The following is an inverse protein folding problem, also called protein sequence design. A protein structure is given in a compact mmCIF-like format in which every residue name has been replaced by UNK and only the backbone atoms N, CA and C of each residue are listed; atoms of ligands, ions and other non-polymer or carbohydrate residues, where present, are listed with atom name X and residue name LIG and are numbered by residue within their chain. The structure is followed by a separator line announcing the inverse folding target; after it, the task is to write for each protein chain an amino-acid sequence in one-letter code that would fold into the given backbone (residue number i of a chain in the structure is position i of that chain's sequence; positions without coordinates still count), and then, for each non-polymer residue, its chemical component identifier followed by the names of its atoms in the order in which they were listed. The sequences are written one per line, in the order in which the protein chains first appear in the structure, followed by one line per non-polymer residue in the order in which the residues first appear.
data_IF_480022291840
#
_entry.id   IF_480022291840
#
_cell.length_a   1.000
_cell.length_b   1.000
_cell.length_c   1.000
_cell.angle_alpha   90.00
_cell.angle_beta   90.00
_cell.angle_gamma   90.00
#
_symmetry.space_group_name_H-M   'P 1'
#
loop_
_entity.id
_entity.type
_entity.pdbx_description
1 polymer ?
#
# COMPACT_ATOMS: atom_id res chain seq x y z
N UNK A 1 8.95 17.52 -29.95
CA UNK A 1 9.29 16.49 -29.26
C UNK A 1 9.50 17.06 -28.06
N UNK A 2 8.27 17.29 -27.15
CA UNK A 2 8.44 17.89 -26.03
C UNK A 2 9.12 16.97 -24.62
N UNK A 3 10.12 16.97 -24.47
CA UNK A 3 10.82 16.56 -23.42
C UNK A 3 9.90 16.34 -22.12
N UNK A 4 9.33 15.45 -21.70
CA UNK A 4 8.64 15.03 -20.57
C UNK A 4 9.58 15.17 -19.86
N UNK A 5 9.97 16.04 -18.59
CA UNK A 5 11.71 15.37 -17.60
C UNK A 5 10.42 14.68 -16.42
N UNK A 6 10.43 13.01 -16.05
CA UNK A 6 10.13 12.70 -14.76
C UNK A 6 11.90 12.84 -13.90
N UNK A 7 10.81 13.57 -13.28
CA UNK A 7 11.87 13.99 -11.57
C UNK A 7 11.56 12.60 -10.63
N UNK A 8 10.67 11.58 -11.08
CA UNK A 8 10.42 10.75 -9.49
C UNK A 8 11.35 9.86 -9.88
N UNK A 9 11.88 9.31 -8.86
CA UNK A 9 13.13 8.04 -9.07
C UNK A 9 12.31 7.04 -9.30
N UNK A 10 13.23 6.37 -9.66
CA UNK A 10 13.05 4.50 -10.47
C UNK A 10 12.32 3.75 -9.26
N UNK A 11 10.91 3.56 -9.40
CA UNK A 11 10.09 2.36 -8.15
C UNK A 11 10.86 1.15 -8.07
N UNK A 12 11.18 0.54 -6.93
CA UNK A 12 11.90 -0.59 -6.96
C UNK A 12 10.64 -1.61 -6.22
N UNK A 13 9.91 -3.00 -7.05
CA UNK A 13 8.91 -3.85 -6.93
C UNK A 13 7.58 -3.11 -6.94
N UNK A 14 6.64 -4.38 -7.20
CA UNK A 14 5.29 -3.85 -7.94
C UNK A 14 4.38 -5.21 -7.34
N UNK A 15 3.50 -4.58 -6.37
CA UNK A 15 2.73 -5.53 -5.45
C UNK A 15 0.61 -5.08 -6.74
N UNK A 16 0.38 -6.25 -6.92
CA UNK A 16 -0.21 -6.60 -7.68
C UNK A 16 -2.12 -6.90 -6.86
N UNK A 17 -3.02 -5.60 -6.13
CA UNK A 17 -4.00 -5.95 -5.66
C UNK A 17 -5.38 -6.25 -6.40
N UNK A 18 -5.69 -7.52 -6.11
CA UNK A 18 -6.85 -8.33 -6.76
C UNK A 18 -7.81 -7.78 -6.41
N UNK A 19 -9.04 -6.40 -6.74
CA UNK A 19 -10.46 -6.32 -6.11
C UNK A 19 -11.48 -6.75 -7.16
N UNK A 20 -12.70 -6.54 -6.74
CA UNK A 20 -13.88 -6.71 -7.73
C UNK A 20 -14.16 -6.26 -8.46
N UNK A 21 -13.55 -4.96 -8.45
CA UNK A 21 -13.54 -3.97 -9.69
C UNK A 21 -12.26 -4.22 -10.62
N UNK A 22 -11.50 -5.20 -10.45
CA UNK A 22 -10.57 -5.17 -11.42
C UNK A 22 -9.45 -5.36 -10.56
N UNK A 23 -7.80 -5.91 -10.96
CA UNK A 23 -6.43 -5.22 -10.72
C UNK A 23 -6.32 -3.88 -10.65
N UNK A 24 -5.24 -3.72 -9.35
CA UNK A 24 -4.64 -2.59 -9.01
C UNK A 24 -3.38 -3.02 -9.18
N UNK A 25 -2.66 -2.59 -9.98
CA UNK A 25 -0.80 -2.77 -10.08
C UNK A 25 -0.26 -1.34 -9.39
N UNK A 26 0.29 -1.47 -7.93
CA UNK A 26 0.96 -0.28 -7.17
C UNK A 26 2.41 -1.06 -7.28
N UNK A 27 3.48 0.20 -7.20
CA UNK A 27 4.92 0.57 -7.21
C UNK A 27 5.31 0.89 -6.72
N UNK A 28 6.48 0.35 -5.98
CA UNK A 28 7.01 0.55 -4.28
C UNK A 28 8.35 1.69 -4.58
N UNK A 29 8.70 2.36 -3.78
CA UNK A 29 10.18 3.59 -4.12
C UNK A 29 10.59 2.64 -2.21
N UNK A 30 11.11 1.55 -2.52
CA UNK A 30 11.62 0.97 -0.81
C UNK A 30 13.18 1.58 -0.73
N UNK A 31 13.63 2.23 -1.77
CA UNK A 31 14.84 3.57 -1.36
C UNK A 31 14.26 4.39 -0.65
N UNK A 32 13.53 5.22 -0.79
CA UNK A 32 12.84 6.41 -0.15
C UNK A 32 12.25 5.59 1.17
N UNK A 33 11.20 5.25 1.10
CA UNK A 33 10.49 4.99 2.44
C UNK A 33 10.88 2.85 2.70
N UNK A 34 11.86 2.40 3.03
CA UNK A 34 12.15 1.26 3.03
C UNK A 34 11.71 0.42 4.24
N UNK A 35 11.23 1.15 5.52
CA UNK A 35 10.53 0.62 6.39
C UNK A 35 9.28 0.22 6.09
N UNK A 36 8.23 1.74 5.74
CA UNK A 36 6.64 1.29 4.96
C UNK A 36 6.77 0.19 3.85
N UNK A 37 7.55 0.49 3.18
CA UNK A 37 7.39 -0.40 1.88
C UNK A 37 7.74 -2.34 2.20
N UNK A 38 8.52 -2.54 3.68
CA UNK A 38 8.57 -3.57 3.87
C UNK A 38 7.31 -4.37 4.90
N UNK A 39 6.97 -3.33 5.72
CA UNK A 39 5.61 -3.84 6.50
C UNK A 39 4.84 -4.39 5.30
N UNK A 40 4.83 -3.04 4.70
CA UNK A 40 3.24 -3.27 3.40
C UNK A 40 3.65 -4.75 2.38
N UNK A 41 4.66 -5.26 2.49
CA UNK A 41 4.73 -6.08 1.50
C UNK A 41 4.76 -7.65 2.50
N UNK A 42 5.60 -7.75 3.37
CA UNK A 42 4.83 -8.48 4.71
C UNK A 42 3.08 -8.70 4.76
N UNK A 43 2.97 -7.40 5.23
CA UNK A 43 1.44 -7.52 5.37
C UNK A 43 0.55 -8.30 4.40
N UNK A 44 1.27 -7.79 2.83
CA UNK A 44 0.61 -8.60 1.92
C UNK A 44 0.60 -10.26 1.63
N UNK A 45 2.21 -10.31 1.99
CA UNK A 45 2.27 -12.06 1.90
C UNK A 45 1.54 -12.44 3.40
N UNK A 46 1.57 -11.81 4.06
CA UNK A 46 0.59 -12.52 5.37
C UNK A 46 -0.77 -12.84 5.00
N UNK A 47 -1.24 -12.26 4.29
CA UNK A 47 -2.70 -11.80 3.72
C UNK A 47 -3.34 -11.27 5.04
N UNK A 48 -2.91 -10.28 5.57
CA UNK A 48 -3.86 -9.15 6.23
C UNK A 48 -4.80 -8.56 5.43
N UNK A 49 -4.64 -7.95 4.31
CA UNK A 49 -5.40 -7.45 3.46
C UNK A 49 -6.12 -7.87 2.92
N UNK A 50 -6.40 -9.54 2.60
CA UNK A 50 -7.39 -10.28 2.28
C UNK A 50 -8.53 -10.26 2.60
N UNK A 51 -9.99 -9.83 1.55
CA UNK A 51 -11.40 -9.44 2.45
C UNK A 51 -11.43 -7.66 3.32
N UNK A 52 -10.59 -7.27 2.90
CA UNK A 52 -10.71 -6.01 3.66
C UNK A 52 -11.26 -5.13 2.67
N UNK A 53 -12.26 -4.07 3.40
CA UNK A 53 -12.99 -3.71 2.38
C UNK A 53 -12.57 -1.86 2.84
N UNK A 54 -12.87 -1.31 1.75
CA UNK A 54 -12.34 0.49 1.95
C UNK A 54 -13.09 0.95 2.76
N UNK A 55 -12.90 1.19 3.88
CA UNK A 55 -14.12 1.97 4.54
C UNK A 55 -13.96 3.20 4.31
N UNK A 56 -13.21 4.05 3.77
CA UNK A 56 -13.78 5.30 3.69
C UNK A 56 -13.30 6.27 1.92
N UNK A 57 -14.14 6.35 1.62
CA UNK A 57 -13.91 7.15 -0.20
C UNK A 57 -14.66 8.82 0.20
N UNK A 58 -13.55 9.17 -0.47
CA UNK A 58 -13.59 10.59 -0.97
C UNK A 58 -13.35 10.81 -1.90
N UNK A 59 -14.58 11.06 -3.39
CA UNK A 59 -14.39 10.81 -4.24
C UNK A 59 -13.66 12.56 -4.84
N UNK A 60 -12.86 11.84 -5.97
CA UNK A 60 -11.31 13.14 -6.03
C UNK A 60 -10.15 13.35 -4.92
N UNK A 61 -10.21 12.85 -4.16
CA UNK A 61 -9.56 13.19 -2.86
C UNK A 61 -8.45 11.92 -2.35
N UNK A 62 -9.12 10.96 -2.05
CA UNK A 62 -8.65 9.84 -0.84
C UNK A 62 -9.63 8.57 -0.80
N UNK A 63 -8.76 7.71 -1.02
CA UNK A 63 -9.71 6.07 -0.79
C UNK A 63 -8.37 5.59 0.29
N UNK A 64 -9.38 5.18 1.61
CA UNK A 64 -8.64 4.82 2.29
C UNK A 64 -8.72 3.42 2.97
N UNK A 65 -8.47 2.20 2.54
CA UNK A 65 -8.54 1.03 3.21
C UNK A 65 -7.86 0.13 4.41
N UNK A 66 -7.61 -0.95 4.55
CA UNK A 66 -6.41 -1.51 5.00
C UNK A 66 -6.64 -1.76 6.52
N UNK A 67 -7.78 -1.64 6.93
CA UNK A 67 -8.45 -1.75 8.12
C UNK A 67 -9.19 -3.43 8.13
N UNK A 68 -8.45 -4.27 8.81
CA UNK A 68 -9.42 -5.64 8.96
C UNK A 68 -10.67 -5.41 9.47
N UNK A 69 -10.80 -4.73 10.45
CA UNK A 69 -11.81 -4.42 11.37
C UNK A 69 -13.01 -3.35 10.75
N UNK A 70 -12.71 -3.09 9.80
CA UNK A 70 -13.53 -1.82 8.83
C UNK A 70 -13.91 -0.73 9.57
N UNK A 71 -13.72 -0.22 10.93
CA UNK A 71 -13.89 0.46 11.95
C UNK A 71 -13.46 1.84 12.04
N UNK A 72 -12.58 2.04 11.07
CA UNK A 72 -11.50 3.06 10.52
C UNK A 72 -10.35 3.24 11.84
N UNK A 73 -10.76 2.41 12.75
CA UNK A 73 -9.65 2.59 14.06
C UNK A 73 -8.42 1.69 14.36
N UNK A 74 -8.48 0.61 13.51
CA UNK A 74 -7.36 -0.13 13.08
C UNK A 74 -5.85 0.40 13.91
N UNK A 75 -5.78 0.32 14.44
CA UNK A 75 -4.44 0.75 15.57
C UNK A 75 -4.31 -1.16 15.71
N UNK A 76 -3.96 -1.78 14.80
CA UNK A 76 -2.91 -2.94 14.86
C UNK A 76 -1.23 -2.08 15.29
N UNK A 77 -0.87 -1.61 15.66
CA UNK A 77 0.82 -1.23 15.71
C UNK A 77 1.18 -2.72 15.74
N UNK A 78 2.25 -2.81 14.42
CA UNK A 78 2.65 -4.17 14.58
C UNK A 78 3.85 -3.69 14.49
N UNK A 79 4.81 -3.31 15.33
CA UNK A 79 5.99 -2.61 15.43
C UNK A 79 6.52 -3.74 14.48
N UNK A 80 7.76 -3.25 13.99
CA UNK A 80 8.87 -3.97 13.00
C UNK A 80 9.28 -5.08 13.70
N UNK A 81 9.64 -6.33 13.23
CA UNK A 81 10.35 -6.99 14.25
C UNK A 81 11.79 -6.03 14.50
N UNK A 82 12.12 -5.54 14.62
CA UNK A 82 13.31 -5.26 15.51
C UNK A 82 14.41 -6.03 15.10
N UNK A 83 15.35 -6.09 13.72
CA UNK A 83 16.24 -6.86 13.30
C UNK A 83 17.65 -6.12 14.64
N UNK A 84 17.95 -7.00 15.30
CA UNK A 84 18.97 -6.93 16.21
C UNK A 84 19.98 -7.12 15.64
#
# INVERSE_FOLDING_TARGET
MLFVYVLEPQTKGKVVINMSIGPLDIELWPKEAPKVACNFVQLCLEGYYDNTSFHRIIKSFLIQGGDATGTGTGNTYRPMPISN
#
